data_IF_048013340890
#
_entry.id   IF_048013340890
#
_cell.length_a   1.000
_cell.length_b   1.000
_cell.length_c   1.000
_cell.angle_alpha   90.00
_cell.angle_beta   90.00
_cell.angle_gamma   90.00
#
_symmetry.space_group_name_H-M   'P 1'
#
loop_
_entity.id
_entity.type
_entity.pdbx_description
1 polymer ?
2 non-polymer ?
#
# COMPACT_ATOMS: atom_id res chain seq x y z
N UNK A 1 17.13 6.69 -8.75
CA UNK A 1 16.83 7.63 -7.68
C UNK A 1 15.58 7.20 -6.95
N UNK A 2 15.68 7.08 -5.65
CA UNK A 2 14.55 6.69 -4.82
C UNK A 2 13.47 7.76 -4.86
N UNK A 3 12.41 7.46 -5.55
CA UNK A 3 11.28 8.36 -5.65
C UNK A 3 10.22 7.91 -4.65
N UNK A 4 10.34 8.41 -3.44
CA UNK A 4 9.37 8.10 -2.39
C UNK A 4 7.99 8.64 -2.74
N UNK A 5 7.03 7.76 -2.72
CA UNK A 5 5.65 8.09 -3.03
C UNK A 5 4.97 8.72 -1.83
N UNK A 6 3.96 9.50 -2.12
CA UNK A 6 3.22 10.18 -1.11
C UNK A 6 2.03 9.31 -0.64
N UNK A 7 1.31 9.78 0.33
CA UNK A 7 0.19 9.04 0.87
C UNK A 7 -1.06 9.24 -0.01
N UNK A 8 -1.01 10.23 -0.88
CA UNK A 8 -2.12 10.54 -1.77
C UNK A 8 -2.22 9.50 -2.85
N UNK A 9 -1.07 9.16 -3.41
CA UNK A 9 -0.99 8.20 -4.49
C UNK A 9 -1.42 6.83 -3.96
N UNK A 10 -0.90 6.49 -2.77
CA UNK A 10 -1.22 5.23 -2.06
C UNK A 10 -2.74 5.11 -1.86
N UNK A 11 -3.35 6.18 -1.39
CA UNK A 11 -4.79 6.24 -1.17
C UNK A 11 -5.57 5.93 -2.46
N UNK A 12 -5.16 6.55 -3.54
CA UNK A 12 -5.83 6.40 -4.82
C UNK A 12 -5.65 5.00 -5.40
N UNK A 13 -4.44 4.50 -5.31
CA UNK A 13 -4.13 3.16 -5.82
C UNK A 13 -4.88 2.06 -5.04
N UNK A 14 -5.20 2.34 -3.78
CA UNK A 14 -5.94 1.40 -2.94
C UNK A 14 -7.38 1.31 -3.41
N UNK A 15 -7.84 2.38 -4.04
CA UNK A 15 -9.20 2.45 -4.57
C UNK A 15 -9.31 1.62 -5.86
N UNK A 16 -8.28 1.70 -6.70
CA UNK A 16 -8.26 1.05 -8.04
C UNK A 16 -8.43 -0.49 -7.95
N UNK A 17 -8.15 -1.05 -6.79
CA UNK A 17 -8.16 -2.47 -6.60
C UNK A 17 -9.58 -3.01 -6.30
N UNK A 18 -10.54 -2.11 -6.08
CA UNK A 18 -11.89 -2.54 -5.74
C UNK A 18 -12.86 -2.31 -6.90
N UNK A 19 -13.33 -1.08 -7.05
CA UNK A 19 -14.27 -0.79 -8.10
C UNK A 19 -14.84 0.61 -8.00
N UNK A 20 -16.01 0.73 -7.41
CA UNK A 20 -16.71 2.01 -7.28
C UNK A 20 -17.72 1.94 -6.12
N UNK A 21 -18.82 1.24 -6.36
CA UNK A 21 -19.92 1.14 -5.41
C UNK A 21 -19.72 -0.09 -4.53
N UNK A 22 -18.53 -0.23 -4.02
CA UNK A 22 -18.14 -1.38 -3.26
C UNK A 22 -17.01 -1.06 -2.31
N UNK A 23 -16.68 0.22 -2.22
CA UNK A 23 -15.61 0.64 -1.36
C UNK A 23 -16.07 1.73 -0.45
N UNK A 24 -15.22 2.13 0.47
CA UNK A 24 -15.57 3.16 1.42
C UNK A 24 -14.86 4.48 1.03
N UNK A 25 -14.99 5.48 1.87
CA UNK A 25 -14.39 6.77 1.60
C UNK A 25 -13.08 6.84 2.31
N UNK A 26 -12.01 6.71 1.58
CA UNK A 26 -10.69 6.84 2.17
C UNK A 26 -10.38 8.31 2.31
N UNK A 27 -10.82 8.88 3.39
CA UNK A 27 -10.61 10.25 3.69
C UNK A 27 -10.44 10.37 5.20
N UNK A 28 -9.90 11.47 5.64
CA UNK A 28 -9.62 11.65 7.04
C UNK A 28 -8.33 10.96 7.39
N UNK A 29 -8.41 9.67 7.54
CA UNK A 29 -7.25 8.86 7.84
C UNK A 29 -7.51 7.44 7.43
N UNK A 30 -6.46 6.76 7.05
CA UNK A 30 -6.51 5.37 6.78
C UNK A 30 -5.18 4.74 7.18
N UNK A 31 -4.32 5.51 7.81
CA UNK A 31 -2.99 5.05 8.16
C UNK A 31 -2.95 4.28 9.47
N UNK A 32 -3.72 4.71 10.45
CA UNK A 32 -3.68 4.09 11.80
C UNK A 32 -4.78 3.02 11.96
N UNK A 33 -5.44 2.72 10.85
CA UNK A 33 -6.49 1.73 10.82
C UNK A 33 -5.95 0.41 10.19
N UNK A 34 -6.67 -0.69 10.34
CA UNK A 34 -6.21 -2.00 9.86
C UNK A 34 -6.77 -2.31 8.48
N UNK A 35 -6.23 -3.34 7.85
CA UNK A 35 -6.69 -3.74 6.52
C UNK A 35 -8.00 -4.52 6.63
N UNK A 36 -8.06 -5.40 7.64
CA UNK A 36 -9.29 -6.17 7.98
C UNK A 36 -10.43 -5.16 8.30
N UNK A 37 -10.00 -4.03 8.83
CA UNK A 37 -10.89 -2.98 9.31
C UNK A 37 -11.53 -2.22 8.12
N UNK A 38 -10.85 -2.24 6.97
CA UNK A 38 -11.37 -1.56 5.77
C UNK A 38 -11.85 -2.54 4.71
N UNK A 39 -12.09 -3.76 5.12
CA UNK A 39 -12.62 -4.77 4.21
C UNK A 39 -11.63 -5.24 3.15
N UNK A 40 -10.37 -5.29 3.50
CA UNK A 40 -9.36 -5.84 2.63
C UNK A 40 -8.73 -7.06 3.25
N UNK A 41 -8.67 -8.15 2.50
CA UNK A 41 -8.10 -9.39 3.01
C UNK A 41 -6.58 -9.38 2.84
N UNK A 42 -6.15 -9.92 1.72
CA UNK A 42 -4.78 -10.08 1.36
C UNK A 42 -4.67 -10.05 -0.15
N UNK A 43 -5.53 -10.85 -0.79
CA UNK A 43 -5.63 -10.98 -2.25
C UNK A 43 -5.82 -9.62 -2.89
N UNK A 44 -6.89 -8.93 -2.52
CA UNK A 44 -7.20 -7.61 -3.07
C UNK A 44 -6.16 -6.58 -2.64
N UNK A 45 -5.45 -6.91 -1.58
CA UNK A 45 -4.46 -6.02 -1.01
C UNK A 45 -3.15 -6.16 -1.81
N UNK A 46 -2.78 -7.40 -2.19
CA UNK A 46 -1.60 -7.62 -2.99
C UNK A 46 -1.72 -6.99 -4.37
N UNK A 47 -2.95 -6.90 -4.87
CA UNK A 47 -3.23 -6.21 -6.12
C UNK A 47 -2.79 -4.73 -6.01
N UNK A 48 -3.12 -4.11 -4.89
CA UNK A 48 -2.73 -2.76 -4.57
C UNK A 48 -1.19 -2.66 -4.49
N UNK A 49 -0.57 -3.62 -3.82
CA UNK A 49 0.87 -3.68 -3.68
C UNK A 49 1.57 -3.75 -5.05
N UNK A 50 1.13 -4.69 -5.88
CA UNK A 50 1.71 -4.93 -7.21
C UNK A 50 1.54 -3.73 -8.12
N UNK A 51 0.47 -2.98 -7.88
CA UNK A 51 0.15 -1.76 -8.62
C UNK A 51 1.32 -0.77 -8.44
N UNK A 52 1.79 -0.67 -7.21
CA UNK A 52 2.87 0.23 -6.84
C UNK A 52 4.25 -0.36 -7.23
N UNK A 53 4.44 -1.67 -6.95
CA UNK A 53 5.70 -2.38 -7.24
C UNK A 53 6.10 -2.19 -8.71
N UNK A 54 5.17 -2.46 -9.60
CA UNK A 54 5.44 -2.40 -11.04
C UNK A 54 5.75 -0.97 -11.51
N UNK A 55 5.14 0.00 -10.86
CA UNK A 55 5.31 1.38 -11.24
C UNK A 55 6.67 1.93 -10.81
N UNK A 56 7.07 1.66 -9.59
CA UNK A 56 8.35 2.17 -9.10
C UNK A 56 9.50 1.21 -9.34
N UNK A 57 9.18 -0.01 -9.68
CA UNK A 57 10.19 -1.01 -9.95
C UNK A 57 10.71 -1.64 -8.70
N UNK A 58 9.80 -2.08 -7.84
CA UNK A 58 10.20 -2.67 -6.57
C UNK A 58 9.68 -4.10 -6.44
N UNK A 59 9.97 -4.74 -5.31
CA UNK A 59 9.51 -6.09 -5.03
C UNK A 59 9.35 -6.22 -3.52
N UNK A 60 8.17 -6.57 -3.09
CA UNK A 60 7.85 -6.77 -1.69
C UNK A 60 8.34 -8.15 -1.19
N UNK A 61 9.07 -8.17 -0.05
CA UNK A 61 9.57 -9.40 0.54
C UNK A 61 8.46 -10.17 1.29
N UNK A 62 8.51 -11.49 1.23
CA UNK A 62 7.45 -12.37 1.74
C UNK A 62 7.25 -12.31 3.28
N UNK A 63 8.29 -12.58 4.07
CA UNK A 63 8.17 -12.55 5.56
C UNK A 63 7.75 -11.18 6.06
N UNK A 64 8.18 -10.16 5.35
CA UNK A 64 7.96 -8.79 5.77
C UNK A 64 6.51 -8.35 5.50
N UNK A 65 5.81 -9.09 4.66
CA UNK A 65 4.42 -8.78 4.35
C UNK A 65 3.54 -9.05 5.57
N UNK A 66 4.01 -9.91 6.45
CA UNK A 66 3.29 -10.21 7.67
C UNK A 66 3.62 -9.25 8.79
N UNK A 67 4.30 -8.15 8.47
CA UNK A 67 4.67 -7.15 9.47
C UNK A 67 3.90 -5.85 9.29
N UNK A 68 2.97 -5.84 8.37
CA UNK A 68 2.19 -4.64 8.14
C UNK A 68 0.74 -4.82 8.57
N UNK A 69 0.39 -4.24 9.70
CA UNK A 69 -0.98 -4.31 10.18
C UNK A 69 -1.72 -3.11 9.67
N UNK A 70 -1.00 -2.02 9.56
CA UNK A 70 -1.55 -0.76 9.13
C UNK A 70 -0.87 -0.27 7.84
N UNK A 71 -1.59 0.52 6.98
CA UNK A 71 -1.02 1.14 5.76
C UNK A 71 0.20 1.99 6.07
N UNK A 72 0.23 2.51 7.31
CA UNK A 72 1.33 3.30 7.83
C UNK A 72 2.64 2.54 7.67
N UNK A 73 2.62 1.30 8.10
CA UNK A 73 3.79 0.45 8.11
C UNK A 73 4.14 -0.01 6.70
N UNK A 74 3.10 -0.14 5.87
CA UNK A 74 3.27 -0.57 4.49
C UNK A 74 4.04 0.54 3.73
N UNK A 75 3.68 1.79 4.03
CA UNK A 75 4.32 2.94 3.40
C UNK A 75 5.81 2.98 3.75
N UNK A 76 6.12 2.78 5.04
CA UNK A 76 7.52 2.76 5.54
C UNK A 76 8.32 1.71 4.81
N UNK A 77 7.74 0.53 4.69
CA UNK A 77 8.32 -0.60 3.99
C UNK A 77 8.74 -0.25 2.55
N UNK A 78 7.83 0.35 1.79
CA UNK A 78 8.13 0.68 0.40
C UNK A 78 9.11 1.84 0.31
N UNK A 79 8.90 2.86 1.14
CA UNK A 79 9.78 4.02 1.19
C UNK A 79 11.20 3.61 1.56
N UNK A 80 11.31 2.74 2.54
CA UNK A 80 12.59 2.26 3.00
C UNK A 80 13.30 1.41 1.97
N UNK A 81 12.54 0.55 1.27
CA UNK A 81 13.14 -0.33 0.30
C UNK A 81 13.68 0.47 -0.88
N UNK A 82 12.95 1.54 -1.25
CA UNK A 82 13.38 2.47 -2.30
C UNK A 82 14.72 3.11 -1.97
N UNK A 83 14.89 3.48 -0.71
CA UNK A 83 16.10 4.14 -0.23
C UNK A 83 17.31 3.23 -0.33
N UNK A 84 17.10 1.92 -0.26
CA UNK A 84 18.18 0.97 -0.34
C UNK A 84 18.43 0.57 -1.82
N UNK A 85 17.52 0.95 -2.71
CA UNK A 85 17.63 0.61 -4.14
C UNK A 85 18.40 1.71 -4.91
N UNK A 86 18.51 2.89 -4.28
CA UNK A 86 19.27 4.05 -4.79
C UNK A 86 18.84 4.48 -6.21
#
# INVERSE_FOLDING_TARGET
MATLLTTDDLRRALVESAGETDGTDLSGDFLDLRFEDIGYDSLALMETAARLESRYGVSIPDDVAGRVDTPRELLDLINGALAEAA
#
